data_IF_725444391574
#
_entry.id   IF_725444391574
#
_cell.length_a   1.000
_cell.length_b   1.000
_cell.length_c   1.000
_cell.angle_alpha   90.00
_cell.angle_beta   90.00
_cell.angle_gamma   90.00
#
_symmetry.space_group_name_H-M   'P 1'
#
loop_
_entity.id
_entity.type
_entity.pdbx_description
1 polymer ?
#
# COMPACT_ATOMS: atom_id res chain seq x y z
N UNK A 1 -10.14 18.48 13.35
CA UNK A 1 -9.68 17.34 12.34
C UNK A 1 -8.36 17.79 11.15
N UNK A 2 -7.19 16.60 11.64
CA UNK A 2 -5.73 16.87 10.82
C UNK A 2 -6.22 17.14 9.47
N UNK A 3 -5.55 17.93 8.74
CA UNK A 3 -5.86 18.88 7.18
C UNK A 3 -4.66 18.05 6.62
N UNK A 4 -5.76 16.52 6.19
CA UNK A 4 -4.72 15.87 5.45
C UNK A 4 -4.68 16.57 3.69
N UNK A 5 -3.75 17.09 3.09
CA UNK A 5 -3.03 17.63 2.19
C UNK A 5 -4.07 16.78 1.02
N UNK A 6 -4.59 17.58 0.24
CA UNK A 6 -5.54 17.18 -1.28
C UNK A 6 -4.68 16.36 -1.93
N UNK A 7 -3.76 16.88 -2.11
CA UNK A 7 -2.83 15.97 -3.12
C UNK A 7 -2.29 14.93 -2.69
N UNK A 8 -1.83 14.20 -1.47
CA UNK A 8 -1.89 12.85 -1.01
C UNK A 8 -3.03 12.10 -1.09
N UNK A 9 -4.33 12.62 -0.68
CA UNK A 9 -5.59 12.61 -0.90
C UNK A 9 -6.14 11.84 -2.52
N UNK A 10 -5.73 12.97 -3.68
CA UNK A 10 -5.77 12.33 -4.63
C UNK A 10 -4.91 11.32 -5.62
N UNK A 11 -3.65 11.27 -5.01
CA UNK A 11 -2.89 10.18 -5.33
C UNK A 11 -3.18 8.91 -4.99
N UNK A 12 -4.02 9.27 -3.46
CA UNK A 12 -4.53 7.53 -2.96
C UNK A 12 -5.65 6.95 -3.90
N UNK A 13 -6.80 8.12 -3.97
CA UNK A 13 -8.11 7.83 -4.65
C UNK A 13 -7.50 7.40 -6.04
N UNK A 14 -6.43 7.92 -7.03
CA UNK A 14 -5.96 7.26 -8.18
C UNK A 14 -5.21 6.07 -8.30
N UNK A 15 -4.70 5.83 -6.90
CA UNK A 15 -4.10 4.68 -6.64
C UNK A 15 -5.82 3.22 -6.25
N UNK A 16 -6.73 3.71 -5.76
CA UNK A 16 -7.33 3.35 -5.80
C UNK A 16 -8.65 3.09 -6.57
N UNK A 17 -8.48 3.94 -8.12
CA UNK A 17 -9.19 3.72 -9.35
C UNK A 17 -8.64 2.95 -9.86
N UNK A 18 -7.20 2.82 -9.92
CA UNK A 18 -6.49 1.68 -10.89
C UNK A 18 -7.72 0.23 -10.98
N UNK A 19 -7.66 -0.31 -11.94
CA UNK A 19 -8.23 -1.60 -12.01
C UNK A 19 -6.74 -2.61 -11.79
N UNK A 20 -5.33 -2.30 -12.14
CA UNK A 20 -4.38 -2.74 -12.33
C UNK A 20 -2.94 -2.11 -12.04
N UNK A 21 -2.03 -2.29 -11.41
CA UNK A 21 -0.62 -1.68 -11.19
C UNK A 21 0.42 -2.99 -11.37
N UNK A 22 0.90 -3.20 -12.43
CA UNK A 22 2.08 -4.07 -12.78
C UNK A 22 3.34 -4.26 -12.06
N UNK A 23 4.00 -4.85 -11.10
CA UNK A 23 5.19 -4.61 -10.73
C UNK A 23 6.29 -5.98 -11.70
N UNK A 24 7.25 -5.48 -12.09
CA UNK A 24 8.09 -6.63 -12.54
C UNK A 24 9.05 -7.42 -11.14
N UNK A 25 8.79 -8.36 -11.11
CA UNK A 25 9.81 -9.18 -9.93
C UNK A 25 10.60 -10.20 -10.35
N UNK A 26 12.12 -9.65 -10.32
CA UNK A 26 12.99 -10.98 -10.41
C UNK A 26 13.14 -12.04 -9.31
N UNK A 27 12.69 -12.56 -9.23
CA UNK A 27 12.90 -13.92 -8.37
C UNK A 27 14.58 -14.47 -8.23
N UNK A 28 15.02 -14.72 -6.80
CA UNK A 28 15.94 -15.57 -6.71
C UNK A 28 16.66 -16.51 -7.29
N UNK A 29 15.76 -16.85 -8.17
CA UNK A 29 16.29 -18.09 -9.30
C UNK A 29 16.41 -17.15 -10.41
N UNK A 30 16.41 -16.33 -11.00
CA UNK A 30 16.44 -15.05 -11.55
C UNK A 30 15.19 -14.86 -12.86
N UNK A 31 14.13 -15.63 -12.48
CA UNK A 31 12.52 -16.00 -13.36
C UNK A 31 12.08 -14.47 -12.92
N UNK A 32 11.73 -13.94 -14.23
CA UNK A 32 10.93 -12.56 -14.19
C UNK A 32 9.49 -13.04 -14.07
N UNK A 33 8.68 -12.27 -12.61
CA UNK A 33 7.03 -12.73 -13.01
C UNK A 33 6.76 -11.54 -12.65
N UNK A 34 5.82 -10.74 -13.28
CA UNK A 34 5.18 -9.61 -13.26
C UNK A 34 3.70 -9.98 -12.45
N UNK A 35 3.63 -8.81 -11.39
CA UNK A 35 2.61 -9.12 -10.44
C UNK A 35 1.25 -7.87 -10.57
N UNK A 36 0.33 -8.18 -10.20
CA UNK A 36 -0.76 -7.34 -9.92
C UNK A 36 -0.24 -6.64 -8.77
N UNK A 37 -0.44 -5.60 -8.21
CA UNK A 37 0.17 -4.86 -6.93
C UNK A 37 -1.59 -4.55 -6.59
N UNK A 38 -2.27 -3.87 -7.29
CA UNK A 38 -3.41 -3.36 -7.16
C UNK A 38 -4.55 -4.66 -6.81
N UNK A 39 -4.88 -5.93 -7.51
CA UNK A 39 -5.46 -6.78 -6.75
C UNK A 39 -5.26 -7.28 -5.33
N UNK A 40 -4.15 -6.89 -5.01
CA UNK A 40 -3.38 -7.32 -3.53
C UNK A 40 -3.86 -5.89 -2.27
N UNK A 41 -4.10 -4.92 -3.17
CA UNK A 41 -4.37 -3.52 -2.20
C UNK A 41 -5.73 -3.99 -1.59
N UNK A 42 -6.28 -4.07 -0.60
CA UNK A 42 -7.87 -3.50 -0.65
C UNK A 42 -8.03 -2.24 0.52
N UNK A 43 -7.31 -1.68 1.03
CA UNK A 43 -7.48 -0.15 1.51
C UNK A 43 -5.82 0.61 1.83
N UNK A 44 -6.34 1.75 1.44
CA UNK A 44 -5.00 3.01 1.13
C UNK A 44 -5.46 3.80 2.15
N UNK A 45 -5.23 4.40 3.13
CA UNK A 45 -5.69 5.77 3.23
C UNK A 45 -4.29 6.33 3.95
N UNK A 46 -4.40 8.03 4.59
CA UNK A 46 -3.36 9.06 5.05
C UNK A 46 -4.08 8.77 6.64
N UNK A 47 -3.01 8.35 7.69
CA UNK A 47 -3.43 8.37 8.85
C UNK A 47 -2.98 9.44 9.77
N UNK A 48 -1.75 10.18 9.16
CA UNK A 48 -0.82 11.23 9.71
C UNK A 48 -0.54 12.16 9.03
N UNK A 49 -0.38 12.88 9.34
CA UNK A 49 0.42 14.05 7.83
C UNK A 49 1.56 14.94 9.31
N UNK A 50 2.72 14.81 9.19
CA UNK A 50 3.89 15.61 10.42
C UNK A 50 4.03 16.56 9.43
N UNK A 51 3.99 16.82 8.45
CA UNK A 51 4.43 18.24 7.79
C UNK A 51 3.95 17.42 6.07
N UNK A 52 3.85 18.68 4.82
CA UNK A 52 4.41 18.78 3.78
C UNK A 52 5.09 17.44 3.67
N UNK A 53 6.65 16.82 3.50
CA UNK A 53 7.29 15.88 3.42
C UNK A 53 7.33 14.24 4.01
N UNK A 54 6.26 14.24 5.48
CA UNK A 54 6.25 13.22 6.28
C UNK A 54 4.64 12.79 6.08
N UNK A 55 4.45 11.84 6.17
CA UNK A 55 3.13 11.41 5.91
C UNK A 55 2.79 9.72 6.25
N UNK A 56 2.37 9.52 7.07
CA UNK A 56 1.80 8.17 7.73
C UNK A 56 0.53 7.76 6.91
N UNK A 57 0.97 6.19 5.84
CA UNK A 57 0.05 5.76 5.71
C UNK A 57 -0.24 4.77 6.33
N UNK A 58 -1.81 3.94 6.30
CA UNK A 58 -2.20 2.93 6.82
C UNK A 58 -2.65 2.28 5.32
N UNK A 59 -2.29 0.57 5.03
CA UNK A 59 -2.26 0.07 4.01
C UNK A 59 -3.04 -1.03 4.55
N UNK A 60 -4.18 -1.73 3.79
CA UNK A 60 -4.71 -3.03 4.20
C UNK A 60 -4.58 -3.68 2.72
N UNK A 61 -4.41 -5.36 2.84
CA UNK A 61 -4.03 -5.90 1.67
C UNK A 61 -3.88 -7.77 2.25
N UNK A 62 -3.76 -7.97 1.18
CA UNK A 62 -4.07 -9.74 1.13
C UNK A 62 -2.80 -10.24 1.34
N UNK A 63 -2.78 -11.60 2.43
CA UNK A 63 -1.45 -12.32 2.80
C UNK A 63 -2.13 -13.56 2.00
N UNK A 64 -1.82 -13.48 0.66
CA UNK A 64 -2.10 -15.22 0.17
C UNK A 64 -0.57 -15.65 0.68
N UNK A 65 -0.61 -17.17 0.69
CA UNK A 65 0.15 -18.10 1.07
C UNK A 65 0.81 -18.49 -0.10
N UNK A 66 0.88 -17.93 -0.91
CA UNK A 66 1.61 -18.04 -2.88
C UNK A 66 2.55 -17.63 -2.43
N UNK A 67 3.27 -16.73 -1.24
CA UNK A 67 4.86 -16.04 -1.40
C UNK A 67 4.56 -14.46 -1.78
N UNK A 68 3.29 -14.31 -2.28
CA UNK A 68 3.22 -12.99 -2.34
C UNK A 68 2.69 -12.33 -1.83
N UNK A 69 3.13 -11.29 -0.82
CA UNK A 69 2.84 -10.79 0.60
C UNK A 69 2.89 -9.33 -0.26
N UNK A 70 1.45 -8.25 0.24
CA UNK A 70 1.96 -6.91 0.16
C UNK A 70 2.39 -5.93 1.08
N UNK A 71 3.76 -5.92 0.82
CA UNK A 71 4.78 -5.19 1.70
C UNK A 71 5.05 -3.96 1.43
N UNK A 72 5.23 -3.25 2.43
CA UNK A 72 4.79 -1.13 2.46
C UNK A 72 5.56 -0.91 0.92
N UNK A 73 7.04 -1.72 0.83
CA UNK A 73 7.82 -1.20 -0.48
C UNK A 73 7.00 -1.27 -1.88
N UNK A 74 5.92 -2.36 -2.04
CA UNK A 74 5.30 -1.95 -2.99
C UNK A 74 4.07 -1.13 -3.05
N UNK A 75 4.28 -0.63 -1.71
CA UNK A 75 2.55 0.60 -1.51
C UNK A 75 3.65 1.59 -1.92
N UNK A 76 4.96 2.21 -1.28
CA UNK A 76 5.54 2.88 -2.18
C UNK A 76 5.38 3.21 -3.79
N UNK A 77 5.83 1.74 -4.37
CA UNK A 77 6.01 1.51 -5.50
C UNK A 77 4.99 2.48 -6.57
N UNK A 78 3.42 1.86 -6.08
CA UNK A 78 2.18 1.96 -6.47
C UNK A 78 2.03 3.86 -6.63
N UNK A 79 2.57 4.16 -5.09
CA UNK A 79 2.62 5.48 -5.12
C UNK A 79 3.62 6.29 -5.94
N UNK A 80 5.00 5.77 -6.00
CA UNK A 80 5.92 6.24 -7.43
C UNK A 80 5.33 6.52 -8.89
N UNK A 81 4.00 5.53 -8.94
CA UNK A 81 3.82 5.52 -10.30
C UNK A 81 2.79 6.66 -10.77
N UNK A 82 1.91 6.91 -9.54
CA UNK A 82 0.65 7.80 -9.93
C UNK A 82 1.43 9.17 -9.34
N UNK A 83 2.28 9.54 -8.43
CA UNK A 83 2.83 10.80 -8.14
C UNK A 83 4.06 11.54 -8.95
N UNK A 84 4.09 10.25 -10.09
CA UNK A 84 5.42 10.84 -11.08
C UNK A 84 6.96 10.99 -9.92
N UNK A 85 6.85 10.52 -9.15
CA UNK A 85 8.50 11.03 -8.04
C UNK A 85 8.22 10.06 -6.82
N UNK A 86 10.00 9.97 -6.76
CA UNK A 86 10.38 9.11 -5.55
C UNK A 86 9.82 9.24 -4.21
N UNK A 87 9.67 8.25 -3.25
CA UNK A 87 9.29 8.54 -1.74
C UNK A 87 10.29 7.51 -1.01
N UNK A 88 10.79 7.80 -0.32
CA UNK A 88 11.33 7.26 0.95
C UNK A 88 10.99 6.21 2.17
N UNK A 89 10.67 5.10 2.08
CA UNK A 89 10.29 4.30 3.68
C UNK A 89 10.76 4.68 4.25
N UNK A 90 10.69 5.54 5.46
CA UNK A 90 11.18 5.94 6.55
C UNK A 90 10.64 5.17 7.91
N UNK A 91 9.59 4.68 7.87
CA UNK A 91 9.08 3.61 9.69
C UNK A 91 7.84 2.65 8.78
N UNK A 92 7.81 1.49 9.52
CA UNK A 92 7.23 0.93 9.33
C UNK A 92 6.56 0.38 10.32
N UNK A 93 5.15 0.27 10.55
CA UNK A 93 4.25 0.00 11.77
C UNK A 93 3.46 -1.37 11.34
N UNK A 94 3.89 -2.57 12.12
CA UNK A 94 3.40 -3.23 11.86
C UNK A 94 2.08 -3.93 12.67
N UNK A 95 0.69 -3.36 12.31
CA UNK A 95 -0.65 -3.49 13.06
C UNK A 95 -1.28 -4.91 13.39
N UNK A 96 -1.10 -5.48 14.10
CA UNK A 96 -1.97 -6.59 14.00
C UNK A 96 -3.74 -6.07 14.35
N UNK A 97 -4.82 -6.71 13.40
CA UNK A 97 -5.68 -6.59 13.64
C UNK A 97 -6.07 -8.13 14.23
N UNK A 98 -6.80 -8.08 15.22
CA UNK A 98 -7.39 -9.31 15.89
C UNK A 98 -9.02 -9.53 15.79
N UNK A 99 -9.88 -10.23 14.99
CA UNK A 99 -10.94 -10.35 14.53
C UNK A 99 -11.52 -11.39 15.74
N UNK A 100 -12.20 -10.16 16.50
CA UNK A 100 -13.05 -11.51 17.44
C UNK A 100 -14.24 -12.01 16.43
N UNK A 101 -13.97 -13.16 16.13
CA UNK A 101 -15.83 -13.73 15.80
C UNK A 101 -16.85 -13.98 17.39
N UNK A 102 -17.60 -12.31 16.92
CA UNK A 102 -18.41 -13.48 17.87
C UNK A 102 -19.59 -14.52 17.69
N UNK A 103 -19.48 -15.14 17.87
CA UNK A 103 -20.13 -16.34 17.68
C UNK A 103 -21.19 -16.29 18.58
N UNK A 104 -22.45 -15.64 18.04
CA UNK A 104 -23.59 -15.58 18.97
C UNK A 104 -23.76 -17.04 19.35
N UNK A 105 -24.56 -16.91 20.64
CA UNK A 105 -24.81 -17.94 21.34
C UNK A 105 -25.77 -18.99 21.34
#
# INVERSE_FOLDING_TARGET
VKEVSAQWQSWIEAILAHTEIWQEQITKSGRSNVVNLRDRLFELAVVTQSSESEVGLRYLGSCRNDGHLLRPEHVIFMLEQVADREFQLLHIHRHQIVLSSLVGS
#
